data_IF_848836494816
#
_entry.id   IF_848836494816
#
_cell.length_a   1.000
_cell.length_b   1.000
_cell.length_c   1.000
_cell.angle_alpha   90.00
_cell.angle_beta   90.00
_cell.angle_gamma   90.00
#
_symmetry.space_group_name_H-M   'P 1'
#
loop_
_entity.id
_entity.type
_entity.pdbx_description
1 polymer ?
#
# COMPACT_ATOMS: atom_id res chain seq x y z
N UNK A 1 1.62 -8.93 28.85
CA UNK A 1 1.30 -9.06 27.50
C UNK A 1 0.39 -7.88 27.44
N UNK A 2 1.18 -6.68 26.53
CA UNK A 2 0.59 -5.24 26.71
C UNK A 2 0.57 -5.03 25.28
N UNK A 3 -0.33 -4.44 24.83
CA UNK A 3 -0.71 -3.87 23.35
C UNK A 3 -0.78 -2.72 23.24
N UNK A 4 0.50 -2.11 22.84
CA UNK A 4 0.58 -0.61 23.05
C UNK A 4 0.19 -0.57 21.25
N UNK A 5 -1.07 -0.06 21.37
CA UNK A 5 -1.43 1.04 20.07
C UNK A 5 -0.26 2.12 19.99
N UNK A 6 0.26 2.38 19.18
CA UNK A 6 1.25 3.44 18.81
C UNK A 6 1.13 4.00 17.78
N UNK A 7 0.94 5.08 17.52
CA UNK A 7 0.38 6.19 16.31
C UNK A 7 1.98 6.04 15.56
N UNK A 8 2.44 5.14 15.18
CA UNK A 8 3.36 4.91 14.37
C UNK A 8 4.50 3.60 14.26
N UNK A 9 2.92 3.05 13.47
CA UNK A 9 3.06 1.70 12.94
C UNK A 9 3.47 0.60 14.02
N UNK A 10 2.76 -0.99 13.26
CA UNK A 10 3.38 -1.62 14.40
C UNK A 10 5.28 -2.21 14.26
N UNK A 11 5.78 -1.77 15.45
CA UNK A 11 7.13 -2.48 15.70
C UNK A 11 7.08 -3.91 15.86
N UNK A 12 7.10 -4.85 15.07
CA UNK A 12 7.02 -6.29 15.50
C UNK A 12 8.52 -7.32 15.72
N UNK A 13 8.40 -7.42 16.95
CA UNK A 13 9.65 -8.26 17.45
C UNK A 13 9.09 -9.56 16.45
N UNK A 14 9.97 -10.38 15.47
CA UNK A 14 10.19 -11.28 15.94
C UNK A 14 8.30 -12.85 15.15
N UNK A 15 7.21 -11.88 14.92
CA UNK A 15 6.13 -13.25 15.17
C UNK A 15 4.82 -12.31 13.83
N UNK A 16 4.01 -13.08 13.67
CA UNK A 16 3.05 -12.99 13.26
C UNK A 16 1.75 -13.03 13.55
N UNK A 17 1.15 -11.60 13.88
CA UNK A 17 0.07 -11.29 14.51
C UNK A 17 -1.16 -12.28 14.24
N UNK A 18 -2.04 -12.23 15.06
CA UNK A 18 -3.72 -13.04 14.80
C UNK A 18 -4.49 -11.87 14.65
N UNK A 19 -4.73 -11.19 13.64
CA UNK A 19 -6.04 -9.99 13.79
C UNK A 19 -7.25 -10.45 13.84
N UNK A 20 -8.41 -9.66 14.56
CA UNK A 20 -9.61 -10.46 14.65
C UNK A 20 -10.69 -9.02 14.42
N UNK A 21 -11.44 -9.32 13.45
CA UNK A 21 -12.59 -8.04 12.74
C UNK A 21 -12.07 -7.31 11.37
N UNK A 22 -11.52 -6.69 11.92
CA UNK A 22 -11.08 -5.24 10.91
C UNK A 22 -11.21 -5.92 9.09
N UNK A 23 -11.93 -5.79 8.43
CA UNK A 23 -12.23 -6.31 7.55
C UNK A 23 -11.15 -5.80 6.39
N UNK A 24 -10.44 -4.55 6.41
CA UNK A 24 -10.05 -4.17 5.27
C UNK A 24 -8.32 -4.49 5.81
N UNK A 25 -8.02 -4.89 7.27
CA UNK A 25 -7.05 -5.21 7.63
C UNK A 25 -5.54 -5.88 6.05
N UNK A 26 -6.27 -6.70 5.55
CA UNK A 26 -4.93 -7.03 4.68
C UNK A 26 -4.81 -5.88 3.28
N UNK A 27 -5.93 -4.82 3.42
CA UNK A 27 -5.12 -3.79 2.15
C UNK A 27 -4.19 -3.19 2.88
N UNK A 28 -3.46 -3.08 4.45
CA UNK A 28 -3.00 -2.14 4.59
C UNK A 28 -1.32 -2.97 5.46
N UNK A 29 -1.28 -4.48 5.26
CA UNK A 29 -0.77 -5.28 5.53
C UNK A 29 0.13 -5.99 4.77
N UNK A 30 1.27 -6.06 4.67
CA UNK A 30 2.68 -6.75 3.56
C UNK A 30 1.81 -8.40 3.21
N UNK A 31 2.04 -8.64 2.03
CA UNK A 31 1.59 -10.57 1.74
C UNK A 31 1.97 -11.45 3.00
N UNK A 32 1.52 -11.83 3.82
CA UNK A 32 1.60 -12.80 4.43
C UNK A 32 1.85 -12.69 5.51
N UNK A 33 1.70 -11.82 6.18
CA UNK A 33 2.58 -11.13 7.37
C UNK A 33 1.11 -11.24 8.70
N UNK A 34 0.27 -11.41 8.51
CA UNK A 34 -0.85 -11.44 9.23
C UNK A 34 -1.96 -12.66 9.17
N UNK A 35 -2.42 -13.31 9.95
CA UNK A 35 -3.69 -14.10 10.36
C UNK A 35 -4.84 -13.66 10.26
N UNK A 36 -5.53 -13.94 9.42
CA UNK A 36 -6.86 -12.94 10.02
C UNK A 36 -8.03 -13.43 10.22
N UNK A 37 -9.29 -13.42 11.64
CA UNK A 37 -10.30 -13.86 11.93
C UNK A 37 -11.24 -13.08 11.36
N UNK A 38 -11.71 -13.19 10.37
CA UNK A 38 -12.96 -12.33 9.81
C UNK A 38 -13.64 -12.70 10.11
N UNK A 39 -14.47 -13.78 10.35
CA UNK A 39 -15.46 -14.75 10.95
C UNK A 39 -15.40 -15.69 12.20
N UNK A 40 -15.93 -16.19 12.61
CA UNK A 40 -15.92 -17.19 13.93
C UNK A 40 -15.58 -18.86 13.29
N UNK A 41 -15.95 -18.93 11.92
CA UNK A 41 -15.81 -19.93 11.08
C UNK A 41 -14.11 -20.07 10.63
N UNK A 42 -13.62 -18.80 10.57
CA UNK A 42 -12.31 -18.63 10.05
C UNK A 42 -10.72 -19.41 11.15
N UNK A 43 -11.66 -19.17 12.28
CA UNK A 43 -10.77 -19.47 13.74
C UNK A 43 -10.42 -20.87 13.28
N UNK A 44 -10.70 -21.71 13.02
CA UNK A 44 -10.49 -23.21 12.74
C UNK A 44 -9.76 -23.92 11.79
N UNK A 45 -9.55 -22.73 10.67
CA UNK A 45 -8.43 -22.57 9.88
C UNK A 45 -7.42 -21.98 9.91
N UNK A 46 -7.23 -20.47 10.91
CA UNK A 46 -6.37 -20.18 11.44
C UNK A 46 -5.46 -20.76 12.13
N UNK A 47 -6.70 -21.69 12.87
CA UNK A 47 -5.42 -22.17 13.78
C UNK A 47 -4.84 -23.51 13.03
N UNK A 48 -5.02 -24.35 11.91
CA UNK A 48 -4.58 -25.36 11.10
C UNK A 48 -3.43 -24.30 10.83
N UNK A 49 -3.60 -23.03 10.43
CA UNK A 49 -2.29 -22.66 9.48
C UNK A 49 -1.29 -22.08 10.65
N UNK A 50 -1.66 -22.11 11.40
CA UNK A 50 -0.80 -21.61 13.09
C UNK A 50 -0.22 -23.53 13.08
N UNK A 51 -0.47 -24.43 13.47
CA UNK A 51 0.23 -25.62 13.56
C UNK A 51 0.98 -25.73 11.94
N UNK A 52 0.60 -25.65 10.98
CA UNK A 52 1.45 -25.74 9.94
C UNK A 52 2.82 -24.69 9.83
N UNK A 53 2.39 -23.70 10.15
CA UNK A 53 3.99 -22.85 10.45
C UNK A 53 5.21 -22.77 11.85
N UNK A 54 3.89 -23.65 12.88
CA UNK A 54 4.75 -24.19 13.63
C UNK A 54 5.44 -25.53 13.25
N UNK A 55 5.16 -25.98 12.65
CA UNK A 55 5.94 -27.37 12.12
C UNK A 55 6.86 -27.44 11.14
N UNK A 56 6.61 -26.51 9.75
CA UNK A 56 7.40 -26.03 9.27
C UNK A 56 8.07 -24.48 9.03
N UNK A 57 9.33 -24.83 9.33
CA UNK A 57 10.33 -23.38 9.99
C UNK A 57 10.55 -22.65 8.72
N UNK A 58 10.53 -23.30 7.51
CA UNK A 58 10.86 -22.79 6.21
C UNK A 58 9.64 -21.64 5.83
N UNK A 59 8.57 -22.21 5.96
CA UNK A 59 7.61 -21.39 5.68
C UNK A 59 6.88 -20.38 6.45
N UNK A 60 7.74 -20.57 8.14
CA UNK A 60 7.56 -19.64 8.97
C UNK A 60 8.37 -18.24 8.52
N UNK A 61 9.72 -18.72 8.37
CA UNK A 61 10.55 -17.71 7.98
C UNK A 61 10.02 -16.92 6.69
N UNK A 62 9.46 -17.81 5.31
CA UNK A 62 9.01 -17.01 4.60
C UNK A 62 7.71 -15.61 5.33
N UNK A 63 6.99 -16.20 5.79
CA UNK A 63 6.02 -15.26 6.26
C UNK A 63 6.21 -14.34 6.99
N UNK A 64 7.71 -14.24 7.73
CA UNK A 64 8.59 -13.40 7.99
C UNK A 64 9.42 -12.06 6.74
N UNK A 65 9.22 -13.05 6.02
CA UNK A 65 10.43 -12.30 5.06
C UNK A 65 9.53 -11.08 4.49
N UNK A 66 8.76 -10.00 4.79
CA UNK A 66 8.62 -8.74 4.61
C UNK A 66 9.02 -7.73 5.31
N UNK A 67 9.51 -8.11 6.54
CA UNK A 67 10.57 -7.64 7.16
C UNK A 67 12.02 -7.26 6.69
N UNK A 68 12.33 -8.14 5.82
CA UNK A 68 13.75 -7.44 5.24
C UNK A 68 13.63 -7.10 3.66
N UNK A 69 12.30 -7.49 3.08
CA UNK A 69 12.00 -7.06 1.62
C UNK A 69 10.96 -5.59 2.23
N UNK A 70 10.64 -5.24 3.38
CA UNK A 70 10.04 -3.96 3.85
C UNK A 70 8.33 -3.76 3.23
N UNK A 71 7.67 -2.91 3.61
CA UNK A 71 6.25 -2.67 3.41
C UNK A 71 6.08 -3.03 2.18
N UNK A 72 4.57 -2.87 1.22
CA UNK A 72 4.25 -2.90 -0.10
C UNK A 72 4.55 -1.34 -0.84
N UNK A 73 4.96 -0.93 -1.78
CA UNK A 73 4.61 -0.11 -2.61
C UNK A 73 3.69 1.05 -2.22
N UNK A 74 2.44 0.03 -2.53
CA UNK A 74 0.93 0.56 -1.97
C UNK A 74 1.02 1.21 -0.34
N UNK A 75 1.46 0.64 0.19
CA UNK A 75 1.31 1.25 1.74
C UNK A 75 2.11 2.08 1.71
N UNK A 76 3.42 1.75 1.19
CA UNK A 76 4.24 3.25 0.59
C UNK A 76 3.49 4.07 0.50
N UNK A 77 3.02 4.56 -0.07
CA UNK A 77 2.47 5.68 -0.96
C UNK A 77 0.95 6.12 -0.58
N UNK A 78 0.71 5.03 0.83
CA UNK A 78 -0.26 5.58 1.37
C UNK A 78 0.52 6.30 2.43
N UNK A 79 1.10 6.07 2.79
CA UNK A 79 1.99 6.87 4.29
C UNK A 79 2.41 8.09 3.63
N UNK A 80 3.17 8.23 2.45
CA UNK A 80 3.51 9.57 1.79
C UNK A 80 2.06 10.54 1.77
N UNK A 81 1.29 10.00 0.94
CA UNK A 81 0.16 10.97 1.14
C UNK A 81 -0.71 11.26 2.61
N UNK A 82 -0.17 10.30 3.39
CA UNK A 82 -0.37 11.24 4.64
C UNK A 82 1.11 12.00 5.21
N UNK A 83 1.82 11.76 4.69
CA UNK A 83 3.07 13.20 5.02
C UNK A 83 2.90 14.68 4.56
N UNK A 84 2.22 14.56 3.42
CA UNK A 84 1.97 15.84 2.57
C UNK A 84 0.61 16.29 3.46
N UNK A 85 1.12 18.31 3.27
CA UNK A 85 -0.06 18.82 3.67
C UNK A 85 -1.48 18.48 2.56
N UNK A 86 -2.68 19.29 3.08
CA UNK A 86 -3.89 19.13 2.85
C UNK A 86 -3.93 19.86 1.07
N UNK A 87 -3.35 20.61 0.72
CA UNK A 87 -3.13 21.32 -0.48
C UNK A 87 -2.69 20.36 -1.28
N UNK A 88 -1.76 20.10 -1.03
CA UNK A 88 -0.95 18.80 -1.87
C UNK A 88 -1.68 17.57 -2.51
N UNK A 89 -2.25 17.28 -1.19
CA UNK A 89 -3.26 15.86 -1.28
C UNK A 89 -4.28 16.23 -2.55
N UNK A 90 -4.81 17.92 -2.28
CA UNK A 90 -6.23 17.90 -3.03
C UNK A 90 -5.28 18.55 -4.81
N UNK A 91 -4.28 18.76 -4.98
CA UNK A 91 -3.58 18.95 -5.63
C UNK A 91 -3.54 17.33 -6.99
N UNK A 92 -2.51 16.82 -6.30
CA UNK A 92 -2.43 15.47 -6.45
C UNK A 92 -3.72 14.62 -7.17
N UNK A 93 -5.14 14.69 -6.10
CA UNK A 93 -6.02 14.18 -6.63
C UNK A 93 -6.68 15.04 -8.00
N UNK A 94 -6.64 16.26 -8.07
CA UNK A 94 -7.37 16.77 -9.01
C UNK A 94 -6.32 16.51 -10.11
N UNK A 95 -4.92 16.51 -10.04
CA UNK A 95 -4.16 16.11 -11.45
C UNK A 95 -4.55 14.56 -11.78
N UNK A 96 -4.56 13.88 -10.74
CA UNK A 96 -5.25 12.12 -11.28
C UNK A 96 -6.42 12.23 -12.18
N UNK A 97 -7.49 13.16 -12.09
CA UNK A 97 -8.73 12.64 -12.27
C UNK A 97 -8.35 13.86 -13.43
N UNK A 98 -8.02 14.89 -13.68
CA UNK A 98 -7.68 15.27 -15.31
C UNK A 98 -6.75 14.51 -16.09
N UNK A 99 -5.94 13.76 -15.89
CA UNK A 99 -5.18 12.84 -16.56
C UNK A 99 -6.31 11.60 -16.85
N UNK A 100 -7.20 11.27 -16.01
CA UNK A 100 -7.94 10.03 -16.40
C UNK A 100 -8.93 10.49 -17.44
N UNK A 101 -9.68 11.46 -17.12
CA UNK A 101 -10.39 12.08 -18.01
C UNK A 101 -9.82 12.41 -19.60
N UNK A 102 -9.14 13.17 -19.34
CA UNK A 102 -7.99 13.40 -21.01
C UNK A 102 -7.85 11.86 -21.21
N UNK A 103 -7.34 10.45 -20.88
CA UNK A 103 -7.06 9.61 -21.22
C UNK A 103 -8.31 8.68 -21.90
N UNK A 104 -9.47 8.75 -20.81
CA UNK A 104 -10.26 8.05 -21.70
C UNK A 104 -10.61 8.88 -22.92
N UNK A 105 -10.28 10.01 -23.51
CA UNK A 105 -10.92 10.71 -24.58
C UNK A 105 -10.66 10.52 -25.37
N UNK A 106 -11.00 10.18 -26.65
CA UNK A 106 -10.47 9.68 -28.07
C UNK A 106 -9.35 10.97 -28.91
N UNK A 107 -9.90 12.09 -28.30
CA UNK A 107 -8.70 13.01 -28.88
C UNK A 107 -7.71 13.22 -28.13
N UNK A 108 -6.88 12.30 -27.08
CA UNK A 108 -5.91 12.05 -26.37
C UNK A 108 -4.76 11.69 -27.24
N UNK A 109 -5.30 10.63 -28.19
CA UNK A 109 -4.37 10.02 -29.40
C UNK A 109 -4.02 11.22 -30.49
N UNK A 110 -4.64 12.34 -30.66
CA UNK A 110 -4.44 13.43 -31.41
C UNK A 110 -3.61 14.22 -30.85
N UNK A 111 -2.87 14.55 -29.70
CA UNK A 111 -2.18 15.24 -29.20
C UNK A 111 -0.35 15.58 -29.85
N UNK A 112 -0.19 16.33 -30.49
CA UNK A 112 1.52 16.73 -30.92
C UNK A 112 1.96 16.44 -29.68
N UNK A 113 2.79 14.93 -29.69
CA UNK A 113 3.95 14.86 -28.89
C UNK A 113 5.33 15.40 -29.47
N UNK A 114 6.23 15.91 -28.53
CA UNK A 114 7.66 16.27 -28.64
C UNK A 114 8.36 15.55 -28.22
N UNK A 115 8.44 14.34 -27.98
CA UNK A 115 9.25 12.91 -27.68
C UNK A 115 9.02 11.99 -28.06
N UNK A 116 10.06 11.13 -28.50
CA UNK A 116 10.13 10.08 -29.55
C UNK A 116 11.00 8.66 -28.90
N UNK A 117 10.58 7.54 -28.15
CA UNK A 117 11.40 6.62 -27.76
C UNK A 117 10.83 5.24 -28.33
N UNK A 118 11.59 5.31 -29.10
CA UNK A 118 11.16 3.89 -30.13
C UNK A 118 10.14 2.98 -30.48
N UNK A 119 9.26 2.58 -30.50
CA UNK A 119 8.44 1.68 -31.22
C UNK A 119 7.22 2.07 -30.42
N UNK A 120 6.91 2.18 -28.75
CA UNK A 120 5.94 2.75 -28.60
C UNK A 120 5.72 3.69 -27.84
N UNK A 121 4.66 4.30 -28.21
CA UNK A 121 3.83 5.25 -28.21
C UNK A 121 3.67 5.89 -26.46
N UNK A 122 4.49 6.43 -25.60
CA UNK A 122 4.20 7.04 -24.06
C UNK A 122 3.64 8.40 -23.75
N UNK A 123 2.62 8.85 -23.73
CA UNK A 123 2.34 9.75 -23.32
C UNK A 123 2.67 10.32 -21.74
N UNK A 124 2.61 11.76 -22.02
CA UNK A 124 2.76 12.30 -20.28
C UNK A 124 2.66 13.59 -20.64
N UNK A 125 1.31 13.76 -19.29
CA UNK A 125 0.49 14.71 -18.51
C UNK A 125 1.72 15.10 -17.47
N UNK A 126 1.98 16.71 -17.45
CA UNK A 126 2.80 17.46 -16.54
C UNK A 126 1.40 17.88 -15.74
N UNK A 127 1.44 17.64 -14.15
CA UNK A 127 0.55 18.34 -13.78
C UNK A 127 1.65 19.03 -12.38
N UNK A 128 2.15 20.00 -12.09
CA UNK A 128 3.10 20.60 -11.20
C UNK A 128 1.97 21.23 -10.12
N UNK A 129 2.15 19.78 -9.12
CA UNK A 129 1.72 20.44 -7.68
C UNK A 129 3.23 20.64 -6.69
N UNK A 130 2.68 22.38 -6.14
CA UNK A 130 3.92 22.88 -5.16
C UNK A 130 3.18 21.56 -4.21
N UNK A 131 4.15 20.95 -3.14
CA UNK A 131 3.55 20.28 -2.17
C UNK A 131 4.76 20.29 -0.99
N UNK A 132 4.42 21.81 0.05
CA UNK A 132 5.27 22.00 0.68
C UNK A 132 4.89 21.43 2.29
N UNK A 133 6.20 20.72 2.89
CA UNK A 133 6.32 19.37 3.73
C UNK A 133 5.31 20.16 5.22
N UNK A 134 4.57 19.39 6.13
CA UNK A 134 4.45 19.75 6.86
C UNK A 134 5.83 20.23 7.58
N UNK A 135 5.77 21.54 8.03
CA UNK A 135 7.14 22.28 8.68
C UNK A 135 7.56 23.67 8.25
N UNK A 136 7.11 23.87 6.85
CA UNK A 136 7.38 25.01 6.26
C UNK A 136 6.71 25.92 6.18
N UNK A 137 6.20 26.68 7.52
CA UNK A 137 5.55 28.12 7.33
C UNK A 137 6.57 29.09 8.63
#
# INVERSE_FOLDING_TARGET
MLWKYSSSGLRFKGFNPVMVGAPNIQDFAPPTSLLHIKELKDAESVAKTMKYLAENPIAYNESLRWKFEGPSDAFKALVDMAAVHSSCRLCIFLGTMIREIEERSPNFMKRPCKCTRGTETVYRVYVSCICMGKGEV
#
